data_IF_893220476466
#
_entry.id   IF_893220476466
#
_cell.length_a   1.000
_cell.length_b   1.000
_cell.length_c   1.000
_cell.angle_alpha   90.00
_cell.angle_beta   90.00
_cell.angle_gamma   90.00
#
_symmetry.space_group_name_H-M   'P 1'
#
loop_
_entity.id
_entity.type
_entity.pdbx_description
1 polymer ?
2 polymer ?
3 water ?
#
# COMPACT_ATOMS: atom_id res chain seq x y z
N UNK A 1 -21.50 19.22 0.82
CA UNK A 1 -20.15 18.84 0.32
C UNK A 1 -20.16 18.69 -1.19
N UNK A 2 -19.00 18.89 -1.80
CA UNK A 2 -18.87 18.74 -3.24
C UNK A 2 -18.60 17.25 -3.50
N UNK A 3 -19.66 16.49 -3.77
CA UNK A 3 -19.56 15.03 -4.01
C UNK A 3 -19.03 14.68 -5.40
N UNK A 4 -17.94 13.91 -5.43
CA UNK A 4 -17.35 13.49 -6.70
C UNK A 4 -17.55 11.99 -6.88
N UNK A 5 -17.93 11.57 -8.08
CA UNK A 5 -18.15 10.15 -8.32
C UNK A 5 -17.32 9.64 -9.51
N UNK A 6 -16.33 8.80 -9.24
CA UNK A 6 -15.50 8.28 -10.31
C UNK A 6 -16.06 6.98 -10.85
N UNK A 7 -15.89 6.77 -12.16
CA UNK A 7 -16.37 5.57 -12.85
C UNK A 7 -15.40 5.18 -13.98
N UNK A 8 -15.06 3.90 -14.09
CA UNK A 8 -15.50 2.78 -13.25
C UNK A 8 -14.68 2.76 -11.98
N UNK A 9 -14.67 1.62 -11.29
CA UNK A 9 -13.89 1.45 -10.07
C UNK A 9 -12.61 0.68 -10.41
N UNK A 10 -12.79 -0.36 -11.22
CA UNK A 10 -11.70 -1.19 -11.70
C UNK A 10 -11.83 -1.16 -13.22
N UNK A 11 -10.70 -1.01 -13.90
CA UNK A 11 -10.70 -0.95 -15.35
C UNK A 11 -9.48 -1.68 -15.91
N UNK A 12 -9.70 -2.86 -16.52
CA UNK A 12 -8.61 -3.65 -17.09
C UNK A 12 -8.13 -3.03 -18.41
N UNK A 13 -6.85 -3.19 -18.74
CA UNK A 13 -6.37 -2.64 -20.00
C UNK A 13 -5.14 -3.33 -20.55
N UNK A 14 -5.18 -3.59 -21.85
CA UNK A 14 -4.09 -4.24 -22.55
C UNK A 14 -3.02 -3.19 -22.74
N UNK A 15 -1.75 -3.60 -22.75
CA UNK A 15 -0.71 -2.62 -22.96
C UNK A 15 -1.04 -1.85 -24.22
N UNK A 16 -0.40 -0.72 -24.42
CA UNK A 16 -0.63 0.08 -25.63
C UNK A 16 -2.01 0.60 -25.95
N UNK A 17 -3.07 0.04 -25.38
CA UNK A 17 -4.43 0.52 -25.69
C UNK A 17 -4.73 1.88 -25.08
N UNK A 18 -5.99 2.29 -25.17
CA UNK A 18 -6.43 3.56 -24.58
C UNK A 18 -7.08 3.21 -23.26
N UNK A 19 -7.25 4.20 -22.41
CA UNK A 19 -7.87 4.00 -21.11
C UNK A 19 -8.57 5.29 -20.73
N UNK A 20 -9.78 5.18 -20.19
CA UNK A 20 -10.53 6.38 -19.83
C UNK A 20 -11.24 6.29 -18.49
N UNK A 21 -11.05 7.31 -17.66
CA UNK A 21 -11.72 7.38 -16.37
C UNK A 21 -12.57 8.62 -16.42
N UNK A 22 -13.76 8.56 -15.84
CA UNK A 22 -14.64 9.70 -15.84
C UNK A 22 -14.86 10.20 -14.43
N UNK A 23 -14.75 11.50 -14.25
CA UNK A 23 -14.95 12.14 -12.97
C UNK A 23 -16.05 13.18 -13.10
N UNK A 24 -17.13 13.03 -12.33
CA UNK A 24 -18.18 14.02 -12.39
C UNK A 24 -18.63 14.43 -11.00
N UNK A 25 -18.74 15.75 -10.80
CA UNK A 25 -19.12 16.35 -9.52
C UNK A 25 -20.61 16.54 -9.29
N UNK A 26 -20.95 16.82 -8.04
CA UNK A 26 -22.33 17.03 -7.66
C UNK A 26 -22.75 18.44 -8.03
N UNK A 27 -21.77 19.25 -8.45
CA UNK A 27 -22.04 20.62 -8.85
C UNK A 27 -20.93 21.28 -9.68
N UNK A 28 -21.26 22.42 -10.27
CA UNK A 28 -20.35 23.18 -11.11
C UNK A 28 -19.03 23.47 -10.39
N UNK A 29 -17.93 23.50 -11.14
CA UNK A 29 -16.63 23.76 -10.55
C UNK A 29 -16.03 25.04 -11.14
N UNK A 30 -16.91 25.92 -11.63
CA UNK A 30 -16.49 27.18 -12.22
C UNK A 30 -16.17 28.20 -11.15
N UNK A 31 -14.90 28.57 -11.03
CA UNK A 31 -14.52 29.56 -10.03
C UNK A 31 -14.89 30.94 -10.59
N UNK A 32 -15.18 31.87 -9.68
CA UNK A 32 -15.54 33.22 -10.09
C UNK A 32 -14.46 33.78 -11.02
N UNK A 33 -13.20 33.57 -10.66
CA UNK A 33 -12.09 34.04 -11.48
C UNK A 33 -12.11 33.32 -12.83
N UNK A 34 -13.21 32.64 -13.12
CA UNK A 34 -13.37 31.92 -14.38
C UNK A 34 -12.36 30.81 -14.62
N UNK A 35 -12.06 30.04 -13.57
CA UNK A 35 -11.09 28.96 -13.67
C UNK A 35 -11.68 27.75 -12.96
N UNK A 36 -11.72 26.61 -13.64
CA UNK A 36 -12.25 25.40 -13.03
C UNK A 36 -11.05 24.69 -12.43
N UNK A 37 -11.11 24.40 -11.13
CA UNK A 37 -10.00 23.73 -10.47
C UNK A 37 -10.15 22.23 -10.31
N UNK A 38 -10.12 21.50 -11.44
CA UNK A 38 -10.27 20.04 -11.41
C UNK A 38 -8.93 19.36 -11.68
N UNK A 39 -8.55 18.41 -10.83
CA UNK A 39 -7.27 17.73 -10.99
C UNK A 39 -7.32 16.23 -10.88
N UNK A 40 -6.33 15.58 -11.50
CA UNK A 40 -6.22 14.13 -11.50
C UNK A 40 -4.88 13.71 -10.89
N UNK A 41 -4.93 12.81 -9.92
CA UNK A 41 -3.73 12.32 -9.26
C UNK A 41 -3.53 10.84 -9.45
N UNK A 42 -2.28 10.41 -9.56
CA UNK A 42 -1.96 8.99 -9.69
C UNK A 42 -1.25 8.53 -8.44
N UNK A 43 -1.79 7.48 -7.82
CA UNK A 43 -1.15 6.93 -6.64
C UNK A 43 -0.85 5.48 -6.94
N UNK A 44 0.42 5.18 -7.17
CA UNK A 44 0.84 3.83 -7.48
C UNK A 44 0.98 3.05 -6.17
N UNK A 45 0.99 1.71 -6.25
CA UNK A 45 1.12 0.81 -5.10
C UNK A 45 2.10 1.28 -4.03
N UNK A 46 1.59 1.45 -2.82
CA UNK A 46 2.42 1.89 -1.71
C UNK A 46 3.16 3.20 -1.89
N UNK A 47 2.62 4.12 -2.67
CA UNK A 47 3.31 5.40 -2.85
C UNK A 47 2.41 6.61 -2.63
N UNK A 48 3.04 7.78 -2.63
CA UNK A 48 2.32 9.04 -2.42
C UNK A 48 1.66 9.45 -3.72
N UNK A 49 0.35 9.76 -3.68
CA UNK A 49 -0.31 10.16 -4.92
C UNK A 49 0.46 11.32 -5.54
N UNK A 50 0.46 11.39 -6.86
CA UNK A 50 1.14 12.46 -7.57
C UNK A 50 0.18 13.27 -8.41
N UNK A 51 0.57 14.51 -8.72
CA UNK A 51 -0.25 15.37 -9.56
C UNK A 51 0.05 15.08 -11.02
N UNK A 52 -1.00 14.86 -11.81
CA UNK A 52 -0.86 14.58 -13.24
C UNK A 52 -1.43 15.72 -14.05
N UNK A 53 -2.69 16.06 -13.78
CA UNK A 53 -3.34 17.15 -14.49
C UNK A 53 -3.95 18.17 -13.56
N UNK A 54 -3.68 19.43 -13.86
CA UNK A 54 -4.22 20.54 -13.08
C UNK A 54 -5.00 21.52 -13.96
N UNK A 55 -5.99 22.15 -13.34
CA UNK A 55 -6.88 23.09 -14.01
C UNK A 55 -7.54 22.47 -15.22
N UNK A 56 -8.33 21.45 -14.94
CA UNK A 56 -9.10 20.74 -15.94
C UNK A 56 -8.34 19.91 -16.95
N UNK A 57 -7.29 20.47 -17.54
CA UNK A 57 -6.56 19.72 -18.56
C UNK A 57 -5.10 20.06 -18.75
N UNK A 58 -4.47 20.70 -17.77
CA UNK A 58 -3.07 21.06 -17.91
C UNK A 58 -2.16 20.02 -17.30
N UNK A 59 -1.14 19.62 -18.04
CA UNK A 59 -0.23 18.60 -17.55
C UNK A 59 0.82 19.18 -16.61
N UNK A 60 1.12 18.43 -15.56
CA UNK A 60 2.12 18.84 -14.59
C UNK A 60 3.49 18.41 -15.09
N UNK A 61 4.51 19.23 -14.84
CA UNK A 61 5.87 18.96 -15.30
C UNK A 61 6.32 17.51 -15.08
N UNK A 62 6.98 16.97 -16.11
CA UNK A 62 7.47 15.60 -16.08
C UNK A 62 6.44 14.57 -16.50
N UNK A 63 5.16 14.97 -16.47
CA UNK A 63 4.05 14.11 -16.84
C UNK A 63 3.94 14.09 -18.36
N UNK A 64 4.15 12.90 -18.97
CA UNK A 64 4.09 12.66 -20.42
C UNK A 64 2.80 13.19 -21.03
N UNK A 65 2.83 13.38 -22.36
CA UNK A 65 1.65 13.88 -23.06
C UNK A 65 0.63 12.77 -23.34
N UNK A 66 0.96 11.54 -22.95
CA UNK A 66 0.09 10.39 -23.14
C UNK A 66 -1.15 10.56 -22.28
N UNK A 67 -1.00 11.39 -21.25
CA UNK A 67 -2.07 11.69 -20.32
C UNK A 67 -2.73 12.95 -20.79
N UNK A 68 -4.03 12.86 -21.05
CA UNK A 68 -4.78 14.01 -21.49
C UNK A 68 -6.03 14.18 -20.65
N UNK A 69 -6.38 15.44 -20.43
CA UNK A 69 -7.55 15.73 -19.64
C UNK A 69 -8.50 16.60 -20.41
N UNK A 70 -9.75 16.62 -19.97
CA UNK A 70 -10.77 17.44 -20.61
C UNK A 70 -11.98 17.48 -19.70
N UNK A 71 -12.84 18.45 -19.96
CA UNK A 71 -14.02 18.57 -19.13
C UNK A 71 -15.09 19.29 -19.90
N UNK A 72 -16.31 19.18 -19.42
CA UNK A 72 -17.45 19.81 -20.04
C UNK A 72 -18.57 19.78 -19.00
N UNK A 73 -19.18 20.93 -18.74
CA UNK A 73 -20.24 21.00 -17.75
C UNK A 73 -19.72 20.50 -16.41
N UNK A 74 -20.22 19.35 -15.98
CA UNK A 74 -19.80 18.75 -14.72
C UNK A 74 -19.18 17.40 -14.97
N UNK A 75 -18.89 17.10 -16.22
CA UNK A 75 -18.30 15.83 -16.58
C UNK A 75 -16.88 16.02 -17.08
N UNK A 76 -15.93 15.43 -16.36
CA UNK A 76 -14.53 15.54 -16.72
C UNK A 76 -13.96 14.18 -17.03
N UNK A 77 -12.97 14.16 -17.90
CA UNK A 77 -12.40 12.90 -18.29
C UNK A 77 -10.91 12.95 -18.48
N UNK A 78 -10.29 11.87 -18.04
CA UNK A 78 -8.86 11.68 -18.16
C UNK A 78 -8.69 10.52 -19.13
N UNK A 79 -7.65 10.63 -19.97
CA UNK A 79 -7.34 9.59 -20.95
C UNK A 79 -5.89 9.21 -20.92
N UNK A 80 -5.64 7.91 -20.88
CA UNK A 80 -4.28 7.41 -20.84
C UNK A 80 -4.00 6.71 -22.17
N UNK A 81 -3.78 7.48 -23.22
CA UNK A 81 -3.51 6.90 -24.53
C UNK A 81 -2.18 6.15 -24.41
N UNK A 82 -2.04 5.03 -25.13
CA UNK A 82 -0.79 4.25 -25.07
C UNK A 82 -0.46 3.88 -23.62
N UNK A 83 -1.14 2.87 -23.08
CA UNK A 83 -0.91 2.44 -21.70
C UNK A 83 0.44 1.74 -21.52
N UNK A 84 0.96 1.78 -20.29
CA UNK A 84 2.24 1.12 -19.97
C UNK A 84 2.21 0.34 -18.64
N UNK A 85 3.23 -0.48 -18.42
CA UNK A 85 3.33 -1.29 -17.19
C UNK A 85 3.35 -0.41 -15.94
N UNK A 86 4.09 0.70 -16.02
CA UNK A 86 4.22 1.65 -14.93
C UNK A 86 2.92 2.39 -14.62
N UNK A 87 2.02 2.45 -15.60
CA UNK A 87 0.77 3.18 -15.45
C UNK A 87 -0.28 2.58 -14.50
N UNK A 88 -0.02 1.40 -13.97
CA UNK A 88 -0.98 0.79 -13.07
C UNK A 88 -1.08 1.62 -11.79
N UNK A 89 -2.28 1.69 -11.24
CA UNK A 89 -2.46 2.44 -10.02
C UNK A 89 -3.85 3.02 -9.88
N UNK A 90 -4.13 3.59 -8.72
CA UNK A 90 -5.44 4.20 -8.50
C UNK A 90 -5.41 5.66 -8.96
N UNK A 91 -6.21 5.97 -9.96
CA UNK A 91 -6.22 7.32 -10.46
C UNK A 91 -7.27 8.16 -9.78
N UNK A 92 -6.80 9.26 -9.21
CA UNK A 92 -7.69 10.15 -8.51
C UNK A 92 -8.03 11.42 -9.25
N UNK A 93 -9.16 11.98 -8.85
CA UNK A 93 -9.65 13.21 -9.41
C UNK A 93 -10.18 14.03 -8.24
N UNK A 94 -9.61 15.22 -8.03
CA UNK A 94 -10.05 16.06 -6.93
C UNK A 94 -10.35 17.48 -7.36
N UNK A 95 -11.29 18.10 -6.67
CA UNK A 95 -11.64 19.46 -6.96
C UNK A 95 -11.21 20.35 -5.81
N UNK A 96 -10.77 21.55 -6.15
CA UNK A 96 -10.36 22.51 -5.14
C UNK A 96 -11.01 23.83 -5.47
N UNK A 97 -12.18 23.76 -6.12
CA UNK A 97 -12.92 24.97 -6.48
C UNK A 97 -13.74 25.47 -5.29
N UNK A 98 -13.89 24.62 -4.28
CA UNK A 98 -14.63 24.98 -3.08
C UNK A 98 -13.92 24.33 -1.91
N UNK A 99 -14.65 23.79 -0.95
CA UNK A 99 -13.96 23.11 0.12
C UNK A 99 -13.46 21.88 -0.62
N UNK A 100 -12.13 21.77 -0.78
CA UNK A 100 -11.47 20.67 -1.49
C UNK A 100 -11.99 19.29 -1.11
N UNK A 101 -12.38 18.52 -2.13
CA UNK A 101 -12.85 17.17 -1.92
C UNK A 101 -12.26 16.26 -2.99
N UNK A 102 -12.20 14.97 -2.70
CA UNK A 102 -11.61 14.00 -3.62
C UNK A 102 -12.58 12.98 -4.18
N UNK A 103 -12.15 12.26 -5.20
CA UNK A 103 -13.00 11.25 -5.81
C UNK A 103 -12.60 9.84 -5.42
N UNK A 104 -13.61 8.97 -5.31
CA UNK A 104 -13.38 7.58 -4.95
C UNK A 104 -12.10 7.00 -5.51
N UNK A 105 -11.96 7.00 -6.82
CA UNK A 105 -10.75 6.46 -7.39
C UNK A 105 -11.06 5.39 -8.41
N UNK A 106 -10.03 4.98 -9.13
CA UNK A 106 -10.15 3.97 -10.17
C UNK A 106 -8.85 3.21 -10.26
N UNK A 107 -8.92 1.89 -10.12
CA UNK A 107 -7.72 1.09 -10.17
C UNK A 107 -7.37 0.68 -11.58
N UNK A 108 -6.46 1.40 -12.22
CA UNK A 108 -6.08 1.01 -13.58
C UNK A 108 -5.35 -0.32 -13.42
N UNK A 109 -5.78 -1.32 -14.17
CA UNK A 109 -5.15 -2.61 -14.06
C UNK A 109 -4.61 -3.14 -15.39
N UNK A 110 -3.30 -3.31 -15.48
CA UNK A 110 -2.67 -3.82 -16.70
C UNK A 110 -3.17 -5.24 -16.92
N UNK A 111 -3.53 -5.56 -18.16
CA UNK A 111 -4.03 -6.90 -18.48
C UNK A 111 -3.10 -7.55 -19.48
N UNK A 112 -2.27 -8.47 -19.01
CA UNK A 112 -1.33 -9.14 -19.89
C UNK A 112 -1.63 -10.59 -20.22
N UNK A 113 -0.70 -11.19 -20.95
CA UNK A 113 -0.79 -12.57 -21.35
C UNK A 113 -0.82 -13.41 -20.11
N UNK A 114 -1.52 -14.54 -20.17
CA UNK A 114 -1.57 -15.43 -19.03
C UNK A 114 -0.15 -15.88 -18.71
N UNK A 115 0.05 -16.29 -17.47
CA UNK A 115 1.36 -16.74 -17.02
C UNK A 115 1.07 -17.79 -15.96
N UNK A 116 1.87 -18.84 -15.94
CA UNK A 116 1.69 -19.90 -14.96
C UNK A 116 2.39 -19.51 -13.67
N UNK A 117 1.92 -20.05 -12.54
CA UNK A 117 2.50 -19.75 -11.23
C UNK A 117 3.61 -20.72 -10.87
N UNK A 118 4.67 -20.20 -10.26
CA UNK A 118 5.74 -21.08 -9.85
C UNK A 118 5.41 -21.32 -8.37
N UNK A 119 5.28 -22.59 -8.00
CA UNK A 119 4.93 -22.94 -6.64
C UNK A 119 6.05 -23.50 -5.76
N UNK A 120 6.16 -22.95 -4.56
CA UNK A 120 7.13 -23.37 -3.55
C UNK A 120 6.42 -23.54 -2.21
N UNK A 121 6.90 -24.49 -1.40
CA UNK A 121 6.28 -24.75 -0.11
C UNK A 121 7.31 -24.61 1.01
N UNK A 122 6.85 -24.18 2.18
CA UNK A 122 7.76 -23.99 3.32
C UNK A 122 7.26 -24.63 4.60
N UNK A 123 8.06 -25.53 5.18
CA UNK A 123 7.59 -26.14 6.43
C UNK A 123 7.77 -25.14 7.56
N UNK A 124 7.03 -25.30 8.66
CA UNK A 124 7.17 -24.36 9.76
C UNK A 124 8.64 -24.35 10.25
N UNK A 125 9.04 -23.30 10.97
CA UNK A 125 10.40 -23.21 11.48
C UNK A 125 10.35 -23.38 13.00
N UNK A 126 11.14 -24.30 13.55
CA UNK A 126 11.17 -24.55 14.98
C UNK A 126 10.98 -23.27 15.80
N UNK A 127 11.44 -22.15 15.26
CA UNK A 127 11.33 -20.87 15.91
C UNK A 127 9.89 -20.44 16.11
N UNK A 128 8.95 -21.27 15.70
CA UNK A 128 7.55 -20.89 15.81
C UNK A 128 6.73 -21.84 16.66
N UNK A 129 7.28 -23.03 16.92
CA UNK A 129 6.60 -24.04 17.71
C UNK A 129 6.21 -23.60 19.10
N UNK A 130 7.08 -22.84 19.75
CA UNK A 130 6.81 -22.37 21.10
C UNK A 130 5.60 -21.43 21.12
N UNK A 131 5.09 -21.07 19.96
CA UNK A 131 3.93 -20.19 19.88
C UNK A 131 2.64 -20.98 20.00
N UNK A 132 2.78 -22.31 19.93
CA UNK A 132 1.64 -23.20 20.04
C UNK A 132 0.91 -23.44 18.74
N UNK A 133 1.58 -23.08 17.64
CA UNK A 133 0.99 -23.27 16.32
C UNK A 133 2.09 -23.34 15.26
N UNK A 134 1.84 -24.11 14.21
CA UNK A 134 2.80 -24.24 13.14
C UNK A 134 2.14 -23.78 11.85
N UNK A 135 2.83 -22.94 11.08
CA UNK A 135 2.29 -22.44 9.82
C UNK A 135 3.03 -23.05 8.64
N UNK A 136 2.27 -23.41 7.62
CA UNK A 136 2.83 -23.99 6.40
C UNK A 136 2.41 -23.02 5.30
N UNK A 137 3.38 -22.54 4.55
CA UNK A 137 3.09 -21.60 3.48
C UNK A 137 3.31 -22.18 2.10
N UNK A 138 2.38 -21.84 1.21
CA UNK A 138 2.40 -22.27 -0.18
C UNK A 138 2.44 -20.93 -0.91
N UNK A 139 3.49 -20.72 -1.70
CA UNK A 139 3.65 -19.46 -2.40
C UNK A 139 3.66 -19.58 -3.90
N UNK A 140 2.64 -18.98 -4.52
CA UNK A 140 2.49 -18.97 -5.98
C UNK A 140 3.04 -17.63 -6.46
N UNK A 141 4.12 -17.70 -7.24
CA UNK A 141 4.76 -16.51 -7.71
C UNK A 141 4.78 -16.28 -9.21
N UNK A 142 4.52 -15.05 -9.60
CA UNK A 142 4.53 -14.60 -11.00
C UNK A 142 3.42 -15.07 -11.92
N UNK A 143 2.27 -15.40 -11.35
CA UNK A 143 1.15 -15.88 -12.16
C UNK A 143 0.20 -14.78 -12.63
N UNK A 144 -0.54 -15.06 -13.70
CA UNK A 144 -1.55 -14.15 -14.23
C UNK A 144 -2.54 -15.03 -14.96
N UNK A 145 -3.85 -14.73 -14.87
CA UNK A 145 -4.60 -13.66 -14.19
C UNK A 145 -4.61 -13.73 -12.67
N UNK A 146 -5.11 -12.64 -12.07
CA UNK A 146 -5.18 -12.50 -10.63
C UNK A 146 -5.84 -13.68 -9.91
N UNK A 147 -6.91 -14.20 -10.50
CA UNK A 147 -7.67 -15.31 -9.93
C UNK A 147 -6.86 -16.61 -9.75
N UNK A 148 -7.40 -17.52 -8.94
CA UNK A 148 -6.78 -18.81 -8.71
C UNK A 148 -7.19 -19.44 -7.38
N UNK A 149 -7.28 -20.77 -7.37
CA UNK A 149 -7.67 -21.54 -6.20
C UNK A 149 -6.53 -22.38 -5.68
N UNK A 150 -6.40 -22.46 -4.35
CA UNK A 150 -5.37 -23.27 -3.73
C UNK A 150 -6.01 -24.32 -2.81
N UNK A 151 -5.33 -25.44 -2.59
CA UNK A 151 -5.90 -26.48 -1.75
C UNK A 151 -4.91 -27.25 -0.88
N UNK A 152 -5.27 -27.44 0.38
CA UNK A 152 -4.44 -28.16 1.33
C UNK A 152 -4.89 -29.57 1.68
N UNK A 153 -3.98 -30.53 1.50
CA UNK A 153 -4.26 -31.92 1.80
C UNK A 153 -3.27 -32.41 2.82
N UNK A 154 -3.76 -32.76 4.00
CA UNK A 154 -2.92 -33.24 5.10
C UNK A 154 -3.05 -34.75 5.24
N UNK A 155 -2.04 -35.49 4.79
CA UNK A 155 -2.05 -36.93 4.84
C UNK A 155 -3.14 -37.44 3.90
N UNK A 156 -3.45 -36.64 2.89
CA UNK A 156 -4.49 -37.00 1.94
C UNK A 156 -5.77 -36.19 2.05
N UNK A 157 -6.54 -36.43 3.10
CA UNK A 157 -7.80 -35.73 3.33
C UNK A 157 -7.68 -34.22 3.35
N UNK A 158 -8.21 -33.56 2.31
CA UNK A 158 -8.15 -32.11 2.22
C UNK A 158 -8.56 -31.42 3.51
N UNK A 159 -7.96 -30.26 3.75
CA UNK A 159 -8.21 -29.44 4.93
C UNK A 159 -8.66 -28.04 4.50
N UNK A 160 -9.73 -27.53 5.11
CA UNK A 160 -10.23 -26.20 4.76
C UNK A 160 -10.04 -25.10 5.81
N UNK A 161 -10.13 -25.49 7.08
CA UNK A 161 -9.95 -24.55 8.19
C UNK A 161 -8.47 -24.28 8.41
N UNK A 162 -8.17 -23.07 8.87
CA UNK A 162 -6.78 -22.71 9.11
C UNK A 162 -6.12 -22.14 7.86
N UNK A 163 -6.88 -21.99 6.79
CA UNK A 163 -6.33 -21.45 5.58
C UNK A 163 -6.63 -19.97 5.47
N UNK A 164 -5.60 -19.21 5.15
CA UNK A 164 -5.66 -17.76 5.00
C UNK A 164 -4.78 -17.38 3.80
N UNK A 165 -5.41 -16.85 2.76
CA UNK A 165 -4.72 -16.46 1.53
C UNK A 165 -4.77 -14.96 1.33
N UNK A 166 -3.64 -14.40 0.90
CA UNK A 166 -3.56 -12.97 0.63
C UNK A 166 -2.72 -12.83 -0.63
N UNK A 167 -3.00 -11.78 -1.41
CA UNK A 167 -2.31 -11.52 -2.68
C UNK A 167 -1.39 -10.29 -2.63
N UNK A 168 -0.46 -10.20 -3.58
CA UNK A 168 0.42 -9.05 -3.65
C UNK A 168 -0.32 -8.07 -4.55
N UNK A 169 0.38 -7.08 -5.09
CA UNK A 169 -0.27 -6.14 -5.99
C UNK A 169 0.24 -6.47 -7.39
N UNK A 170 -0.13 -5.67 -8.38
CA UNK A 170 0.34 -5.96 -9.74
C UNK A 170 1.77 -5.44 -9.89
N UNK A 171 2.69 -6.36 -10.17
CA UNK A 171 4.07 -5.98 -10.32
C UNK A 171 4.06 -4.96 -11.44
N UNK A 172 4.88 -3.94 -11.34
CA UNK A 172 4.92 -2.87 -12.34
C UNK A 172 5.90 -3.07 -13.47
N UNK A 173 6.49 -4.26 -13.57
CA UNK A 173 7.45 -4.51 -14.64
C UNK A 173 7.17 -5.79 -15.44
N UNK A 174 6.16 -6.55 -15.03
CA UNK A 174 5.76 -7.78 -15.74
C UNK A 174 4.27 -7.94 -15.54
N UNK A 175 3.72 -7.09 -14.69
CA UNK A 175 2.29 -7.10 -14.40
C UNK A 175 1.75 -8.49 -14.06
N UNK A 176 2.44 -9.20 -13.18
CA UNK A 176 1.98 -10.52 -12.77
C UNK A 176 1.84 -10.55 -11.25
N UNK A 177 0.78 -11.20 -10.79
CA UNK A 177 0.53 -11.31 -9.37
C UNK A 177 1.28 -12.49 -8.74
N UNK A 178 1.21 -12.56 -7.42
CA UNK A 178 1.80 -13.62 -6.61
C UNK A 178 0.92 -13.65 -5.37
N UNK A 179 0.84 -14.79 -4.71
CA UNK A 179 0.03 -14.86 -3.50
C UNK A 179 0.57 -15.93 -2.57
N UNK A 180 0.07 -15.95 -1.34
CA UNK A 180 0.52 -16.91 -0.35
C UNK A 180 -0.61 -17.65 0.35
N UNK A 181 -0.48 -18.96 0.45
CA UNK A 181 -1.49 -19.72 1.14
C UNK A 181 -0.88 -20.22 2.44
N UNK A 182 -1.43 -19.69 3.54
CA UNK A 182 -0.99 -20.00 4.88
C UNK A 182 -1.89 -20.94 5.65
N UNK A 183 -1.38 -22.13 5.94
CA UNK A 183 -2.14 -23.10 6.72
C UNK A 183 -1.57 -23.13 8.13
N UNK A 184 -2.38 -22.71 9.10
CA UNK A 184 -1.96 -22.68 10.49
C UNK A 184 -2.70 -23.72 11.34
N UNK A 185 -2.02 -24.80 11.68
CA UNK A 185 -2.62 -25.82 12.53
C UNK A 185 -2.00 -25.62 13.92
N UNK A 186 -2.51 -26.35 14.92
CA UNK A 186 -1.96 -26.23 16.27
C UNK A 186 -0.71 -27.07 16.35
N UNK A 187 0.15 -26.73 17.31
CA UNK A 187 1.40 -27.44 17.53
C UNK A 187 1.21 -28.96 17.52
N UNK A 188 0.44 -29.48 18.47
CA UNK A 188 0.18 -30.90 18.55
C UNK A 188 -0.36 -31.44 17.21
N UNK A 189 -1.23 -30.67 16.57
CA UNK A 189 -1.83 -31.03 15.29
C UNK A 189 -0.76 -31.31 14.23
N UNK A 190 -0.14 -30.23 13.78
CA UNK A 190 0.91 -30.28 12.76
C UNK A 190 1.90 -31.40 13.04
N UNK A 191 1.86 -31.93 14.25
CA UNK A 191 2.80 -32.99 14.62
C UNK A 191 2.23 -34.41 14.52
N UNK A 192 0.90 -34.53 14.50
CA UNK A 192 0.24 -35.84 14.40
C UNK A 192 0.12 -36.32 12.95
N UNK A 193 0.60 -35.52 12.00
CA UNK A 193 0.53 -35.87 10.57
C UNK A 193 1.92 -35.74 9.94
N UNK A 194 2.24 -36.55 8.92
CA UNK A 194 3.56 -36.48 8.30
C UNK A 194 3.65 -35.91 6.87
N UNK A 195 2.57 -36.00 6.09
CA UNK A 195 2.59 -35.46 4.72
C UNK A 195 1.72 -34.23 4.53
N UNK A 196 2.36 -33.12 4.18
CA UNK A 196 1.65 -31.87 3.96
C UNK A 196 1.68 -31.53 2.48
N UNK A 197 0.50 -31.28 1.90
CA UNK A 197 0.42 -31.02 0.48
C UNK A 197 -0.56 -29.97 0.01
N UNK A 198 -0.05 -28.95 -0.67
CA UNK A 198 -0.95 -27.95 -1.24
C UNK A 198 -0.98 -28.22 -2.72
N UNK A 199 -2.14 -27.97 -3.33
CA UNK A 199 -2.33 -28.19 -4.75
C UNK A 199 -3.00 -26.96 -5.34
N UNK A 200 -2.25 -26.23 -6.16
CA UNK A 200 -2.77 -25.03 -6.81
C UNK A 200 -3.51 -25.43 -8.08
N UNK A 201 -4.43 -24.59 -8.52
CA UNK A 201 -5.21 -24.89 -9.72
C UNK A 201 -5.53 -23.61 -10.49
N UNK A 202 -4.58 -23.16 -11.29
CA UNK A 202 -4.73 -21.93 -12.07
C UNK A 202 -5.26 -22.20 -13.46
N UNK A 203 -5.69 -21.14 -14.14
CA UNK A 203 -6.23 -21.21 -15.49
C UNK A 203 -5.22 -21.73 -16.54
N UNK A 204 -3.94 -21.44 -16.32
CA UNK A 204 -2.89 -21.87 -17.24
C UNK A 204 -2.59 -23.37 -17.08
N UNK A 205 -3.64 -24.13 -16.82
CA UNK A 205 -3.54 -25.58 -16.67
C UNK A 205 -4.88 -26.17 -16.21
N UNK A 206 -4.92 -27.50 -16.20
CA UNK A 206 -6.11 -28.24 -15.77
C UNK A 206 -5.64 -29.25 -14.74
N UNK A 207 -4.48 -29.85 -14.98
CA UNK A 207 -3.93 -30.78 -14.02
C UNK A 207 -3.38 -29.77 -13.00
N UNK A 208 -3.73 -29.94 -11.71
CA UNK A 208 -3.27 -29.02 -10.66
C UNK A 208 -1.77 -29.08 -10.41
N UNK A 209 -1.25 -28.03 -9.78
CA UNK A 209 0.16 -27.94 -9.44
C UNK A 209 0.41 -28.46 -8.02
N UNK A 210 0.78 -29.73 -7.93
CA UNK A 210 1.06 -30.36 -6.64
C UNK A 210 2.49 -30.07 -6.19
N UNK A 211 2.63 -29.72 -4.92
CA UNK A 211 3.92 -29.41 -4.33
C UNK A 211 3.78 -29.75 -2.85
N UNK A 212 4.65 -30.61 -2.33
CA UNK A 212 4.55 -30.99 -0.93
C UNK A 212 5.86 -31.42 -0.27
N UNK A 213 5.77 -31.70 1.03
CA UNK A 213 6.92 -32.13 1.81
C UNK A 213 6.47 -33.11 2.89
N UNK A 214 7.41 -33.92 3.36
CA UNK A 214 7.12 -34.91 4.37
C UNK A 214 8.09 -34.72 5.54
N UNK A 215 7.53 -34.69 6.75
CA UNK A 215 8.34 -34.51 7.96
C UNK A 215 9.22 -35.75 8.15
N UNK B 1 15.69 18.83 -6.64
CA UNK B 1 14.53 17.91 -6.41
C UNK B 1 13.84 18.18 -5.07
N UNK B 2 12.55 18.54 -5.13
CA UNK B 2 11.77 18.79 -3.92
C UNK B 2 11.57 17.50 -3.15
N UNK B 3 11.31 17.63 -1.84
CA UNK B 3 11.07 16.50 -0.98
C UNK B 3 10.29 16.95 0.26
N UNK B 4 9.45 16.08 0.78
CA UNK B 4 8.67 16.36 1.99
C UNK B 4 8.51 15.09 2.80
N UNK B 5 8.57 15.19 4.12
CA UNK B 5 8.45 14.02 4.97
C UNK B 5 7.69 14.24 6.27
N UNK B 6 6.68 13.41 6.50
CA UNK B 6 5.87 13.49 7.71
C UNK B 6 6.50 12.61 8.78
N UNK B 7 5.86 12.56 9.95
CA UNK B 7 6.35 11.77 11.08
C UNK B 7 5.43 11.95 12.29
N UNK B 8 5.62 11.08 13.28
CA UNK B 8 4.85 11.16 14.51
C UNK B 8 3.51 10.45 14.59
N UNK B 9 3.45 9.21 14.11
CA UNK B 9 2.20 8.47 14.15
C UNK B 9 2.28 7.21 15.00
N UNK B 10 1.14 6.61 15.27
CA UNK B 10 1.10 5.39 16.07
C UNK B 10 -0.28 5.20 16.71
N UNK B 11 -0.42 4.21 17.57
CA UNK B 11 -1.70 3.94 18.22
C UNK B 11 -2.04 4.97 19.31
N UNK B 12 -3.33 5.31 19.42
CA UNK B 12 -3.83 6.27 20.42
C UNK B 12 -5.18 5.77 20.95
N UNK B 13 -5.47 6.08 22.14
CA UNK B 13 -6.70 5.55 22.72
C UNK B 13 -7.84 6.42 22.37
N UNK B 14 -9.06 5.95 22.30
CA UNK B 14 -10.07 6.86 22.04
C UNK B 14 -9.89 7.86 23.11
N UNK B 15 -9.90 9.10 22.72
CA UNK B 15 -9.81 10.21 23.69
C UNK B 15 -8.43 10.92 23.67
N UNK B 16 -7.17 10.31 23.13
CA UNK B 16 -6.03 11.14 23.48
C UNK B 16 -5.68 12.21 22.47
N UNK B 17 -4.39 12.51 22.39
CA UNK B 17 -3.90 13.52 21.47
C UNK B 17 -2.66 13.03 20.78
N UNK B 18 -2.14 13.87 19.90
CA UNK B 18 -0.94 13.57 19.16
C UNK B 18 -0.59 14.72 18.24
N UNK B 19 0.66 14.80 17.85
CA UNK B 19 1.13 15.87 16.98
C UNK B 19 1.95 15.28 15.86
N UNK B 20 1.89 15.91 14.69
CA UNK B 20 2.64 15.42 13.54
C UNK B 20 3.58 16.51 13.02
N UNK B 21 4.76 16.10 12.58
CA UNK B 21 5.78 17.03 12.08
C UNK B 21 6.05 16.84 10.59
N UNK B 22 6.13 17.93 9.86
CA UNK B 22 6.37 17.87 8.43
C UNK B 22 7.52 18.77 8.05
N UNK B 23 8.52 18.20 7.39
CA UNK B 23 9.68 18.96 6.97
C UNK B 23 9.68 19.05 5.46
N UNK B 24 9.83 20.25 4.93
CA UNK B 24 9.86 20.44 3.49
C UNK B 24 11.23 20.96 3.10
N UNK B 25 11.74 20.51 1.94
CA UNK B 25 13.05 20.98 1.47
C UNK B 25 13.17 21.01 -0.06
N UNK B 26 13.59 22.14 -0.62
CA UNK B 26 13.73 22.22 -2.06
C UNK B 26 13.14 23.48 -2.65
N UNK B 27 12.22 24.06 -1.89
CA UNK B 27 11.55 25.28 -2.30
C UNK B 27 11.52 26.22 -1.11
N UNK B 28 11.31 27.49 -1.38
CA UNK B 28 11.23 28.47 -0.32
C UNK B 28 9.93 28.20 0.47
N UNK B 29 10.08 27.40 1.53
CA UNK B 29 8.97 27.02 2.40
C UNK B 29 8.02 28.18 2.79
N UNK B 30 8.54 29.40 2.75
CA UNK B 30 7.75 30.56 3.13
C UNK B 30 6.76 31.08 2.07
N UNK B 31 7.09 30.85 0.79
CA UNK B 31 6.25 31.32 -0.32
C UNK B 31 5.08 30.42 -0.65
N UNK B 32 4.73 29.47 0.21
CA UNK B 32 3.62 28.57 -0.11
C UNK B 32 2.71 28.26 1.05
N UNK B 33 1.59 27.63 0.72
CA UNK B 33 0.60 27.23 1.71
C UNK B 33 0.89 25.76 1.92
N UNK B 34 0.53 25.24 3.09
CA UNK B 34 0.75 23.83 3.33
C UNK B 34 -0.56 23.19 3.74
N UNK B 35 -0.71 21.91 3.43
CA UNK B 35 -1.94 21.21 3.73
C UNK B 35 -1.70 19.90 4.41
N UNK B 36 -2.77 19.41 5.03
CA UNK B 36 -2.75 18.13 5.66
C UNK B 36 -4.00 17.40 5.18
N UNK B 37 -3.75 16.24 4.57
CA UNK B 37 -4.81 15.40 4.04
C UNK B 37 -4.64 14.00 4.59
N UNK B 38 -5.73 13.41 5.05
CA UNK B 38 -5.70 12.06 5.58
C UNK B 38 -6.41 11.13 4.62
N UNK B 39 -6.11 9.84 4.71
CA UNK B 39 -6.72 8.88 3.82
C UNK B 39 -7.26 7.68 4.59
N UNK B 40 -8.55 7.67 4.87
CA UNK B 40 -9.17 6.57 5.62
C UNK B 40 -9.78 5.53 4.67
N UNK B 41 -9.63 4.24 5.01
CA UNK B 41 -10.18 3.12 4.21
C UNK B 41 -11.71 3.10 4.14
N UNK B 42 -12.30 4.27 4.26
CA UNK B 42 -13.76 4.45 4.20
C UNK B 42 -14.05 5.83 3.61
N UNK B 43 -13.76 6.87 4.38
CA UNK B 43 -13.98 8.23 3.87
C UNK B 43 -12.95 8.55 2.79
N UNK B 44 -12.29 7.51 2.29
CA UNK B 44 -11.28 7.71 1.24
C UNK B 44 -10.34 8.85 1.55
N UNK B 45 -9.96 9.60 0.52
CA UNK B 45 -9.06 10.74 0.73
C UNK B 45 -9.85 11.93 1.27
N UNK B 46 -9.37 12.50 2.37
CA UNK B 46 -10.04 13.63 3.00
C UNK B 46 -9.11 14.75 3.44
N UNK B 47 -9.42 15.98 3.03
CA UNK B 47 -8.62 17.14 3.38
C UNK B 47 -8.97 17.56 4.80
N UNK B 48 -7.95 17.96 5.55
CA UNK B 48 -8.13 18.36 6.95
C UNK B 48 -7.89 19.84 7.20
N UNK B 49 -6.65 20.30 6.99
CA UNK B 49 -6.35 21.70 7.23
C UNK B 49 -5.38 22.33 6.24
N UNK B 50 -5.32 23.66 6.29
CA UNK B 50 -4.46 24.46 5.42
C UNK B 50 -3.90 25.66 6.16
N UNK B 51 -2.62 25.94 5.97
CA UNK B 51 -1.97 27.10 6.61
C UNK B 51 -1.49 27.98 5.48
N UNK B 52 -1.30 29.28 5.75
CA UNK B 52 -0.87 30.17 4.70
C UNK B 52 0.40 30.97 4.98
N UNK B 53 0.76 31.85 4.05
CA UNK B 53 1.96 32.67 4.18
C UNK B 53 1.90 33.68 5.32
N UNK B 54 3.05 34.29 5.60
CA UNK B 54 3.20 35.29 6.66
C UNK B 54 2.23 36.43 6.39
N UNK B 55 2.44 37.09 5.25
CA UNK B 55 1.59 38.20 4.86
C UNK B 55 0.13 37.74 4.91
N UNK B 56 -0.09 36.46 4.63
CA UNK B 56 -1.42 35.88 4.65
C UNK B 56 -1.98 35.93 6.05
N UNK B 57 -1.19 36.50 6.96
CA UNK B 57 -1.62 36.62 8.35
C UNK B 57 -1.83 35.20 8.90
N UNK B 58 -0.83 34.34 8.68
CA UNK B 58 -0.86 32.95 9.13
C UNK B 58 -2.25 32.42 9.46
N UNK B 59 -3.15 32.50 8.49
CA UNK B 59 -4.53 32.04 8.66
C UNK B 59 -4.71 30.54 8.47
N UNK B 60 -5.67 29.99 9.21
CA UNK B 60 -5.96 28.56 9.15
C UNK B 60 -7.38 28.28 8.68
N UNK B 61 -7.62 27.03 8.30
CA UNK B 61 -8.91 26.56 7.82
C UNK B 61 -9.03 25.07 8.13
N UNK B 62 -10.01 24.72 8.96
CA UNK B 62 -10.18 23.32 9.33
C UNK B 62 -11.42 22.66 8.74
N UNK B 63 -11.23 21.49 8.15
CA UNK B 63 -12.33 20.75 7.57
C UNK B 63 -13.39 20.62 8.63
N UNK B 64 -14.53 21.25 8.39
CA UNK B 64 -15.66 21.26 9.31
C UNK B 64 -15.71 20.12 10.35
N UNK B 65 -15.31 18.91 9.95
CA UNK B 65 -15.33 17.76 10.84
C UNK B 65 -14.12 17.67 11.76
N UNK B 66 -13.29 18.72 11.77
CA UNK B 66 -12.10 18.73 12.62
C UNK B 66 -11.92 20.05 13.37
N UNK B 67 -12.84 21.00 13.18
CA UNK B 67 -12.75 22.30 13.86
C UNK B 67 -12.64 22.06 15.37
N UNK B 68 -11.66 22.73 15.99
CA UNK B 68 -11.48 22.57 17.42
C UNK B 68 -11.36 21.11 17.79
N UNK B 69 -10.19 20.55 17.49
CA UNK B 69 -9.85 19.15 17.76
C UNK B 69 -8.43 19.16 17.24
N UNK B 70 -8.30 19.75 16.05
CA UNK B 70 -7.01 19.85 15.38
C UNK B 70 -6.58 21.30 15.29
N UNK B 71 -5.27 21.48 15.13
CA UNK B 71 -4.68 22.79 15.00
C UNK B 71 -3.41 22.67 14.16
N UNK B 72 -3.30 23.52 13.15
CA UNK B 72 -2.15 23.52 12.26
C UNK B 72 -1.32 24.78 12.49
N UNK B 73 -0.03 24.56 12.68
CA UNK B 73 0.92 25.63 12.94
C UNK B 73 2.09 25.49 12.00
N UNK B 74 2.95 26.50 11.93
CA UNK B 74 4.11 26.45 11.06
C UNK B 74 5.31 27.26 11.57
N UNK B 75 6.48 26.98 11.02
CA UNK B 75 7.71 27.68 11.39
C UNK B 75 8.67 27.74 10.21
N UNK B 76 8.62 28.85 9.49
CA UNK B 76 9.43 29.07 8.30
C UNK B 76 10.95 28.94 8.51
N UNK B 77 11.42 29.30 9.71
CA UNK B 77 12.84 29.24 10.00
C UNK B 77 13.37 27.83 9.82
N UNK B 78 12.71 26.86 10.43
CA UNK B 78 13.13 25.46 10.32
C UNK B 78 12.41 24.73 9.18
N UNK B 79 11.52 25.45 8.50
CA UNK B 79 10.75 24.90 7.38
C UNK B 79 9.91 23.71 7.78
N UNK B 80 8.92 23.92 8.64
CA UNK B 80 8.07 22.83 9.06
C UNK B 80 6.66 23.26 9.43
N UNK B 81 5.73 22.32 9.31
CA UNK B 81 4.34 22.55 9.66
C UNK B 81 3.88 21.43 10.61
N UNK B 82 2.99 21.78 11.53
CA UNK B 82 2.52 20.82 12.54
C UNK B 82 1.02 20.67 12.63
N UNK B 83 0.59 19.47 13.00
CA UNK B 83 -0.83 19.19 13.15
C UNK B 83 -1.18 18.64 14.54
N UNK B 84 -1.46 19.55 15.45
CA UNK B 84 -1.83 19.17 16.81
C UNK B 84 -3.17 18.46 16.74
N UNK B 85 -3.25 17.27 17.31
CA UNK B 85 -4.48 16.51 17.30
C UNK B 85 -4.90 16.11 18.69
N UNK B 86 -6.07 16.59 19.08
CA UNK B 86 -6.61 16.34 20.41
C UNK B 86 -8.05 15.83 20.32
N UNK B 87 -8.38 14.86 21.17
CA UNK B 87 -9.73 14.26 21.21
C UNK B 87 -9.91 13.26 20.09
N UNK B 88 -8.83 12.61 19.68
CA UNK B 88 -8.87 11.64 18.60
C UNK B 88 -9.99 10.61 18.75
N UNK B 89 -10.88 10.55 17.75
CA UNK B 89 -11.96 9.57 17.76
C UNK B 89 -11.55 8.53 16.73
N UNK B 90 -12.13 7.33 16.84
CA UNK B 90 -11.83 6.26 15.89
C UNK B 90 -11.81 6.79 14.48
N UNK B 91 -12.72 7.72 14.19
CA UNK B 91 -12.84 8.32 12.87
C UNK B 91 -11.53 8.96 12.38
N UNK B 92 -10.82 9.62 13.29
CA UNK B 92 -9.56 10.28 12.94
C UNK B 92 -8.47 9.35 12.44
N UNK B 93 -8.74 8.05 12.42
CA UNK B 93 -7.73 7.09 11.96
C UNK B 93 -7.33 7.41 10.53
N UNK B 94 -6.36 6.65 10.02
CA UNK B 94 -5.91 6.84 8.65
C UNK B 94 -4.53 7.42 8.49
N UNK B 95 -4.03 7.37 7.25
CA UNK B 95 -2.71 7.88 6.92
C UNK B 95 -2.76 9.39 6.70
N UNK B 96 -1.71 10.09 7.11
CA UNK B 96 -1.71 11.53 6.92
C UNK B 96 -0.62 12.08 6.00
N UNK B 97 -1.06 12.83 5.00
CA UNK B 97 -0.16 13.40 4.01
C UNK B 97 -0.03 14.90 4.18
N UNK B 98 1.22 15.36 4.05
CA UNK B 98 1.58 16.76 4.16
C UNK B 98 1.88 17.20 2.74
N UNK B 99 1.12 18.13 2.21
CA UNK B 99 1.33 18.54 0.83
C UNK B 99 1.50 20.04 0.66
N UNK B 100 1.94 20.44 -0.54
CA UNK B 100 2.12 21.84 -0.84
C UNK B 100 1.06 22.33 -1.82
N UNK B 101 0.52 23.51 -1.55
CA UNK B 101 -0.47 24.07 -2.44
C UNK B 101 0.25 24.97 -3.42
N UNK B 102 0.68 24.40 -4.54
CA UNK B 102 1.39 25.17 -5.55
C UNK B 102 0.62 26.32 -6.19
N UNK B 103 1.30 27.07 -7.05
CA UNK B 103 0.68 28.20 -7.75
C UNK B 103 -0.56 27.73 -8.50
N UNK B 104 -0.49 26.50 -8.97
CA UNK B 104 -1.53 25.83 -9.74
C UNK B 104 -2.87 25.56 -9.03
N UNK B 105 -3.05 26.07 -7.82
CA UNK B 105 -4.29 25.85 -7.10
C UNK B 105 -4.53 24.38 -6.82
N UNK B 106 -3.44 23.61 -6.74
CA UNK B 106 -3.53 22.17 -6.48
C UNK B 106 -2.37 21.68 -5.63
N UNK B 107 -2.62 20.67 -4.81
CA UNK B 107 -1.58 20.11 -3.97
C UNK B 107 -0.64 19.33 -4.85
N UNK B 108 0.50 19.94 -5.16
CA UNK B 108 1.47 19.32 -6.04
C UNK B 108 2.41 18.29 -5.47
N UNK B 109 3.14 18.61 -4.41
CA UNK B 109 4.05 17.62 -3.86
C UNK B 109 3.60 17.01 -2.56
N UNK B 110 3.51 15.68 -2.56
CA UNK B 110 3.05 14.95 -1.38
C UNK B 110 4.13 14.19 -0.61
N UNK B 111 3.95 14.07 0.69
CA UNK B 111 4.93 13.35 1.47
C UNK B 111 4.67 11.86 1.39
N UNK B 112 5.59 11.08 1.95
CA UNK B 112 5.45 9.64 1.96
C UNK B 112 4.14 9.33 2.69
N UNK B 113 3.81 10.19 3.64
CA UNK B 113 2.61 10.00 4.44
C UNK B 113 2.95 9.30 5.75
N UNK B 114 1.98 9.17 6.65
CA UNK B 114 2.23 8.51 7.92
C UNK B 114 0.93 8.03 8.57
N UNK B 115 0.95 6.77 9.00
CA UNK B 115 -0.23 6.18 9.61
C UNK B 115 -0.59 6.80 10.96
N UNK B 116 -1.80 6.54 11.41
CA UNK B 116 -2.30 7.04 12.68
C UNK B 116 -3.46 6.13 12.97
N UNK B 117 -3.42 5.44 14.10
CA UNK B 117 -4.50 4.54 14.43
C UNK B 117 -5.13 4.95 15.76
N UNK B 118 -6.46 5.12 15.75
CA UNK B 118 -7.18 5.48 16.97
C UNK B 118 -7.97 4.24 17.38
N UNK B 119 -7.60 3.64 18.51
CA UNK B 119 -8.29 2.47 19.01
C UNK B 119 -8.06 2.26 20.50
N UNK B 120 -8.82 1.33 21.09
CA UNK B 120 -8.69 1.04 22.51
C UNK B 120 -7.71 -0.12 22.67
N UNK B 121 -7.44 -0.81 21.55
CA UNK B 121 -6.49 -1.91 21.55
C UNK B 121 -5.10 -1.30 21.80
N UNK B 122 -4.16 -2.14 22.21
CA UNK B 122 -2.80 -1.70 22.51
C UNK B 122 -1.76 -2.24 21.53
N UNK B 123 -0.65 -1.56 21.38
CA UNK B 123 0.39 -2.02 20.45
C UNK B 123 0.90 -3.43 20.78
N UNK B 124 1.38 -4.12 19.75
CA UNK B 124 1.94 -5.47 19.85
C UNK B 124 2.92 -5.62 18.70
N UNK B 125 4.20 -5.72 19.02
CA UNK B 125 5.21 -5.86 17.98
C UNK B 125 5.13 -7.18 17.21
N UNK B 126 5.51 -7.13 15.92
CA UNK B 126 5.49 -8.28 15.03
C UNK B 126 6.39 -9.41 15.51
N UNK B 127 6.12 -10.62 15.01
CA UNK B 127 6.94 -11.78 15.33
C UNK B 127 7.33 -12.32 13.97
N UNK B 128 8.63 -12.45 13.72
CA UNK B 128 9.10 -12.92 12.43
C UNK B 128 9.69 -14.32 12.40
N UNK B 129 9.23 -15.11 11.45
CA UNK B 129 9.71 -16.48 11.29
C UNK B 129 10.38 -16.65 9.93
N UNK B 130 11.30 -17.62 9.82
CA UNK B 130 12.00 -17.87 8.58
C UNK B 130 11.30 -18.80 7.63
N UNK B 131 11.13 -18.34 6.39
CA UNK B 131 10.51 -19.14 5.34
C UNK B 131 11.66 -19.59 4.45
N UNK B 132 12.08 -20.83 4.66
CA UNK B 132 13.17 -21.41 3.90
C UNK B 132 12.74 -22.80 3.41
N UNK B 133 13.22 -23.19 2.21
CA UNK B 133 12.94 -24.48 1.56
C UNK B 133 12.97 -25.70 2.47
N UNK B 134 12.21 -25.28 1.94
CA UNK B 134 12.01 -26.61 2.49
C UNK B 134 12.58 -27.79 1.71
N UNK B 135 13.79 -28.21 2.08
CA UNK B 135 14.52 -29.33 1.48
C UNK B 135 13.78 -29.99 0.31
N UNK B 136 14.11 -29.57 -0.91
CA UNK B 136 13.48 -30.11 -2.12
C UNK B 136 14.41 -30.00 -3.32
N UNK B 137 13.90 -30.38 -4.50
CA UNK B 137 14.68 -30.32 -5.75
C UNK B 137 14.45 -28.98 -6.46
N UNK B 138 15.53 -28.42 -6.99
CA UNK B 138 15.47 -27.13 -7.68
C UNK B 138 14.57 -27.08 -8.92
N UNK B 139 13.32 -26.64 -8.73
CA UNK B 139 12.38 -26.54 -9.84
C UNK B 139 11.39 -25.39 -9.61
N UNK B 140 11.94 -24.19 -9.42
CA UNK B 140 11.10 -23.01 -9.20
C UNK B 140 11.92 -21.74 -9.07
N UNK B 141 12.37 -21.21 -10.21
CA UNK B 141 13.16 -19.98 -10.23
C UNK B 141 14.28 -19.98 -9.18
N UNK B 142 15.80 -19.22 -8.44
CA UNK B 142 16.47 -20.50 -8.23
C UNK B 142 16.40 -20.90 -6.77
N UNK B 143 15.89 -19.99 -5.94
CA UNK B 143 15.71 -20.18 -4.50
C UNK B 143 14.89 -19.01 -3.97
N UNK B 144 13.92 -19.31 -3.12
CA UNK B 144 13.07 -18.27 -2.54
C UNK B 144 13.10 -18.36 -1.02
N UNK B 145 13.26 -17.21 -0.37
CA UNK B 145 13.30 -17.14 1.10
C UNK B 145 12.28 -16.12 1.56
N UNK B 146 12.01 -16.11 2.85
CA UNK B 146 11.04 -15.17 3.37
C UNK B 146 11.01 -14.99 4.88
N UNK B 147 10.25 -13.98 5.29
CA UNK B 147 10.06 -13.64 6.69
C UNK B 147 8.56 -13.58 6.91
N UNK B 148 8.07 -14.43 7.81
CA UNK B 148 6.65 -14.48 8.08
C UNK B 148 6.24 -13.60 9.23
N UNK B 149 6.04 -12.32 8.97
CA UNK B 149 5.62 -11.40 10.02
C UNK B 149 4.24 -11.77 10.53
N UNK B 150 4.13 -12.09 11.81
CA UNK B 150 2.84 -12.48 12.36
C UNK B 150 2.43 -11.79 13.65
N UNK B 151 1.15 -11.93 13.99
CA UNK B 151 0.61 -11.34 15.19
C UNK B 151 1.22 -10.02 15.64
N UNK B 152 0.85 -8.94 14.97
CA UNK B 152 1.32 -7.60 15.32
C UNK B 152 0.18 -6.60 15.24
N UNK B 153 0.41 -5.37 15.66
CA UNK B 153 -0.65 -4.37 15.64
C UNK B 153 -0.11 -3.06 16.16
N UNK B 154 -0.49 -1.92 15.53
CA UNK B 154 -1.37 -1.82 14.38
C UNK B 154 -0.53 -1.79 13.12
N UNK B 155 -1.19 -1.50 12.01
CA UNK B 155 -0.52 -1.42 10.74
C UNK B 155 0.19 -0.06 10.69
N UNK B 156 1.28 0.02 9.92
CA UNK B 156 1.75 -1.13 9.16
C UNK B 156 3.06 -1.65 9.68
N UNK B 157 3.76 -2.37 8.81
CA UNK B 157 5.10 -2.90 9.08
C UNK B 157 5.71 -2.93 7.69
N UNK B 158 6.96 -2.52 7.57
CA UNK B 158 7.59 -2.51 6.27
C UNK B 158 8.80 -3.43 6.23
N UNK B 159 8.76 -4.38 5.32
CA UNK B 159 9.83 -5.33 5.14
C UNK B 159 10.79 -4.78 4.08
N UNK B 160 12.05 -5.19 4.16
CA UNK B 160 13.08 -4.78 3.21
C UNK B 160 14.17 -5.82 3.31
N UNK B 161 14.86 -6.08 2.21
CA UNK B 161 15.93 -7.08 2.25
C UNK B 161 17.35 -6.54 2.08
N UNK B 162 18.27 -7.06 2.88
CA UNK B 162 19.66 -6.63 2.85
C UNK B 162 19.70 -5.11 2.95
N UNK B 163 18.92 -4.59 3.90
CA UNK B 163 18.81 -3.16 4.20
C UNK B 163 18.22 -2.31 3.07
N UNK B 164 17.66 -2.96 2.05
CA UNK B 164 17.07 -2.22 0.94
C UNK B 164 17.94 -2.30 -0.29
N UNK B 165 19.03 -3.04 -0.18
CA UNK B 165 19.96 -3.22 -1.30
C UNK B 165 19.58 -4.49 -2.05
N UNK B 166 18.28 -4.78 -2.04
CA UNK B 166 17.73 -5.94 -2.70
C UNK B 166 16.29 -5.56 -3.02
N UNK B 167 16.03 -5.23 -4.29
CA UNK B 167 14.68 -4.81 -4.69
C UNK B 167 14.04 -5.71 -5.76
N UNK B 168 14.89 -6.27 -6.61
CA UNK B 168 14.45 -7.14 -7.70
C UNK B 168 14.07 -8.55 -7.26
N UNK B 169 12.82 -8.92 -7.52
CA UNK B 169 12.39 -10.25 -7.13
C UNK B 169 11.69 -10.26 -5.79
N UNK B 170 11.58 -9.08 -5.18
CA UNK B 170 10.91 -8.92 -3.88
C UNK B 170 9.41 -9.11 -4.08
N UNK B 171 8.78 -9.74 -3.10
CA UNK B 171 7.35 -10.00 -3.21
C UNK B 171 6.69 -9.96 -1.83
N UNK B 172 5.79 -8.99 -1.63
CA UNK B 172 5.13 -8.82 -0.34
C UNK B 172 3.61 -8.77 -0.37
N UNK B 173 2.95 -9.83 0.10
CA UNK B 173 1.49 -9.89 0.14
C UNK B 173 0.96 -8.80 1.06
N UNK B 174 -0.35 -8.74 1.21
CA UNK B 174 -0.91 -7.71 2.08
C UNK B 174 -1.35 -8.19 3.45
N UNK B 175 -1.58 -7.22 4.33
CA UNK B 175 -2.02 -7.47 5.69
C UNK B 175 -3.36 -8.20 5.68
N UNK B 176 -3.55 -9.06 6.66
CA UNK B 176 -4.79 -9.80 6.77
C UNK B 176 -5.14 -9.85 8.25
N UNK B 177 -6.00 -8.93 8.67
CA UNK B 177 -6.42 -8.86 10.04
C UNK B 177 -7.26 -10.04 10.43
N UNK B 178 -6.80 -10.78 11.45
CA UNK B 178 -7.51 -11.93 11.99
C UNK B 178 -7.13 -12.12 13.46
N UNK B 179 -8.13 -12.27 14.31
CA UNK B 179 -7.93 -12.44 15.75
C UNK B 179 -7.48 -11.10 16.31
N UNK B 180 -7.59 -10.07 15.48
CA UNK B 180 -7.18 -8.73 15.88
C UNK B 180 -5.71 -8.53 15.58
N UNK B 181 -5.13 -9.45 14.79
CA UNK B 181 -3.71 -9.37 14.45
C UNK B 181 -3.32 -9.43 12.97
N UNK B 182 -2.72 -8.34 12.51
CA UNK B 182 -2.27 -8.23 11.14
C UNK B 182 -1.09 -9.17 10.89
N UNK B 183 -1.04 -9.73 9.69
CA UNK B 183 0.01 -10.66 9.32
C UNK B 183 0.21 -10.63 7.81
N UNK B 184 1.46 -10.56 7.37
CA UNK B 184 1.77 -10.53 5.94
C UNK B 184 2.92 -11.46 5.67
N UNK B 185 3.45 -11.41 4.46
CA UNK B 185 4.59 -12.24 4.07
C UNK B 185 5.42 -11.48 3.06
N UNK B 186 6.72 -11.76 3.06
CA UNK B 186 7.60 -11.11 2.09
C UNK B 186 8.66 -12.11 1.69
N UNK B 187 8.68 -12.44 0.40
CA UNK B 187 9.66 -13.38 -0.11
C UNK B 187 10.44 -12.80 -1.26
N UNK B 188 11.68 -13.24 -1.40
CA UNK B 188 12.52 -12.75 -2.47
C UNK B 188 13.18 -13.93 -3.12
N UNK B 189 13.35 -13.85 -4.43
CA UNK B 189 13.96 -14.91 -5.19
C UNK B 189 15.39 -14.54 -5.57
N UNK B 190 16.29 -15.51 -5.48
CA UNK B 190 17.67 -15.25 -5.83
C UNK B 190 18.34 -16.43 -6.51
N UNK B 191 19.42 -16.18 -7.26
CA UNK B 191 20.16 -17.23 -7.97
C UNK B 191 20.68 -18.24 -6.95
N UNK B 192 20.22 -19.49 -7.07
CA UNK B 192 20.61 -20.56 -6.16
C UNK B 192 22.12 -20.68 -5.89
N UNK B 193 22.95 -19.91 -6.58
CA UNK B 193 24.39 -19.97 -6.35
C UNK B 193 24.79 -18.84 -5.41
N UNK B 194 24.03 -17.74 -5.45
CA UNK B 194 24.32 -16.60 -4.59
C UNK B 194 23.78 -16.86 -3.19
N UNK B 195 23.50 -18.13 -2.90
CA UNK B 195 23.02 -18.55 -1.59
C UNK B 195 23.45 -19.98 -1.37
N UNK B 196 23.81 -20.35 -0.13
CA UNK B 196 23.85 -19.50 1.07
C UNK B 196 25.22 -18.87 1.26
N UNK B 197 26.02 -18.85 0.19
CA UNK B 197 27.35 -18.28 0.27
C UNK B 197 27.23 -16.77 0.50
N UNK B 198 26.02 -16.25 0.28
CA UNK B 198 25.76 -14.84 0.47
C UNK B 198 24.88 -14.56 1.68
N UNK B 199 24.93 -13.32 2.16
CA UNK B 199 24.15 -12.90 3.32
C UNK B 199 22.78 -12.33 2.93
N UNK B 200 21.71 -12.94 3.45
CA UNK B 200 20.35 -12.49 3.14
C UNK B 200 19.61 -12.13 4.42
N UNK B 201 19.08 -10.92 4.50
CA UNK B 201 18.38 -10.51 5.71
C UNK B 201 17.16 -9.61 5.44
N UNK B 202 16.09 -9.79 6.20
CA UNK B 202 14.90 -8.95 6.03
C UNK B 202 14.92 -7.91 7.13
N UNK B 203 14.33 -6.74 6.86
CA UNK B 203 14.32 -5.70 7.86
C UNK B 203 12.88 -5.29 8.17
N UNK B 204 12.25 -6.06 9.05
CA UNK B 204 10.86 -5.81 9.44
C UNK B 204 10.71 -4.67 10.47
N UNK B 205 10.25 -3.52 10.01
CA UNK B 205 10.08 -2.40 10.92
C UNK B 205 8.62 -2.25 11.31
N UNK B 206 8.35 -2.01 12.59
CA UNK B 206 6.98 -1.83 13.07
C UNK B 206 6.88 -0.52 13.86
N UNK B 207 6.78 0.61 13.12
CA UNK B 207 6.68 2.00 13.56
C UNK B 207 5.85 2.27 14.81
N UNK B 208 4.75 1.54 14.98
CA UNK B 208 3.87 1.73 16.13
C UNK B 208 4.59 1.43 17.43
N UNK B 209 5.51 0.46 17.42
CA UNK B 209 6.26 0.12 18.62
C UNK B 209 7.73 0.48 18.44
N UNK B 210 8.00 1.21 17.35
CA UNK B 210 9.34 1.67 17.02
C UNK B 210 10.33 0.52 17.16
N UNK B 211 10.16 -0.51 16.35
CA UNK B 211 11.04 -1.67 16.47
C UNK B 211 11.54 -2.31 15.17
N UNK B 212 12.62 -1.76 14.61
CA UNK B 212 13.21 -2.31 13.39
C UNK B 212 13.63 -3.73 13.75
N UNK B 213 13.78 -4.60 12.77
CA UNK B 213 14.16 -5.98 13.02
C UNK B 213 15.14 -6.45 11.96
N UNK B 214 16.13 -7.26 12.34
CA UNK B 214 17.12 -7.76 11.40
C UNK B 214 17.34 -9.27 11.56
N UNK B 215 16.66 -10.05 10.74
CA UNK B 215 16.76 -11.51 10.78
C UNK B 215 17.45 -11.97 9.49
N UNK B 216 18.04 -13.16 9.50
CA UNK B 216 18.70 -13.67 8.30
C UNK B 216 18.40 -15.13 8.01
N UNK B 217 17.81 -15.43 6.83
CA UNK B 217 17.50 -16.82 6.48
C UNK B 217 18.78 -17.61 6.14
N UNK B 218 18.95 -18.74 6.82
CA UNK B 218 20.11 -19.60 6.59
C UNK B 218 19.64 -21.03 6.38
N UNK B 219 20.38 -21.81 5.58
CA UNK B 219 20.02 -23.19 5.32
C UNK B 219 19.86 -23.97 6.63
N UNK B 220 18.66 -24.49 6.93
CA UNK B 220 18.37 -25.26 8.14
C UNK B 220 18.58 -26.78 8.01
#
# INVERSE_FOLDING_TARGET
DVVLTQTPLSLPVRLGDQASISCRSSQSLLHSDGNTYLHWYLQKPGQSPKLLIYKVSNRFSGVPDRFSGSGSGTDFTLKISRVEAEDLGVYFCSQTTHVPTFGGGTKLEIKRADAAPTVSIFPPSSEQLTSGGASVVCFLNNFYPKDINVKWKIDGSERQNGVLNSWTDQDSKDSTYSMSSTLTLTKDEYERHNSYTCEATHKTSTSPIVKSFNR
EVKVEESGGGLVQPGGSMKLSCVASGFTFSNYWMEWVRQSPEKGLEWVAEIRLKSNNYATHYAESVKGRFTISRDDSKSSVYLQMNNLRAEDTGIYYCTRGGAVGAMDYWGQGTSVTVSSATTTAPSVYPLVPGCSDTSGSSVTLGCLVKGYFPEPVTVKWNYGALSSGVRTVSSVLQSGFYSLSSLVTVPSSTWPSQTVICNVAHPASKVDLIKEPSGP
#
